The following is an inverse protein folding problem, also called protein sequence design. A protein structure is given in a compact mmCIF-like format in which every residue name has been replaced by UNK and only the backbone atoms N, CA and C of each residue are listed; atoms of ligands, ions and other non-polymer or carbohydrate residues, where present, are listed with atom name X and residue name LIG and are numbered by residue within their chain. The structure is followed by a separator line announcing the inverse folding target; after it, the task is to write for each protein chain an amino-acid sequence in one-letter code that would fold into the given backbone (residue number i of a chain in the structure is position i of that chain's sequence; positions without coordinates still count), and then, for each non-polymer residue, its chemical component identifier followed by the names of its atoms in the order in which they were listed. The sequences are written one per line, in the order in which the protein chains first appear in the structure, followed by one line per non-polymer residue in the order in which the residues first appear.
data_IF_035178540414
#
_entry.id   IF_035178540414
#
_cell.length_a   1.000
_cell.length_b   1.000
_cell.length_c   1.000
_cell.angle_alpha   90.00
_cell.angle_beta   90.00
_cell.angle_gamma   90.00
#
_symmetry.space_group_name_H-M   'P 1'
#
loop_
_entity.id
_entity.type
_entity.pdbx_description
1 polymer ?
#
# COMPACT_ATOMS: atom_id res chain seq x y z
N UNK A 1 -18.21 -12.74 -13.05
CA UNK A 1 -17.92 -14.24 -12.40
C UNK A 1 -16.40 -13.85 -11.36
N UNK A 2 -16.49 -13.85 -10.11
CA UNK A 2 -15.35 -13.66 -8.96
C UNK A 2 -14.36 -14.22 -9.13
N UNK A 3 -15.13 -15.78 -9.20
CA UNK A 3 -14.38 -16.95 -8.85
C UNK A 3 -13.37 -17.21 -9.74
N UNK A 4 -12.99 -16.20 -10.97
CA UNK A 4 -11.71 -16.26 -11.75
C UNK A 4 -10.89 -14.83 -11.37
N UNK A 5 -11.04 -14.26 -10.05
CA UNK A 5 -9.83 -13.15 -10.05
C UNK A 5 -8.41 -13.68 -9.74
N UNK A 6 -7.62 -13.19 -10.66
CA UNK A 6 -6.16 -13.75 -10.38
C UNK A 6 -5.70 -11.91 -9.06
N UNK A 7 -4.86 -12.32 -8.36
CA UNK A 7 -3.65 -11.50 -7.78
C UNK A 7 -3.62 -10.44 -8.45
N UNK A 8 -3.82 -9.41 -8.14
CA UNK A 8 -3.88 -8.06 -8.33
C UNK A 8 -4.81 -7.17 -9.48
N UNK A 9 -5.56 -8.16 -10.28
CA UNK A 9 -6.51 -8.05 -10.81
C UNK A 9 -7.90 -6.90 -10.51
N UNK A 10 -8.01 -5.93 -10.95
CA UNK A 10 -8.71 -5.39 -10.85
C UNK A 10 -10.43 -5.35 -11.28
N UNK A 11 -11.50 -5.47 -10.72
CA UNK A 11 -12.64 -6.03 -11.43
C UNK A 11 -13.65 -4.70 -10.83
N UNK A 12 -14.71 -4.52 -11.49
CA UNK A 12 -15.72 -3.11 -11.67
C UNK A 12 -16.74 -4.50 -11.06
N UNK A 13 -17.58 -4.24 -10.15
CA UNK A 13 -18.41 -4.83 -9.77
C UNK A 13 -19.89 -3.85 -10.28
N UNK A 14 -20.53 -5.00 -11.14
CA UNK A 14 -22.31 -4.61 -11.87
C UNK A 14 -22.37 -3.52 -10.99
N UNK A 15 -23.32 -2.43 -11.89
CA UNK A 15 -24.33 -1.93 -11.16
C UNK A 15 -25.66 -2.17 -10.85
N UNK A 16 -25.67 -3.14 -10.55
CA UNK A 16 -26.83 -4.40 -10.09
C UNK A 16 -27.16 -3.96 -8.31
N UNK A 17 -28.42 -3.89 -8.06
CA UNK A 17 -28.67 -3.84 -6.25
C UNK A 17 -28.66 -4.87 -5.87
N UNK A 18 -27.72 -5.46 -6.29
CA UNK A 18 -27.81 -7.18 -5.68
C UNK A 18 -26.09 -6.92 -4.64
N UNK A 19 -26.57 -7.38 -3.60
CA UNK A 19 -25.60 -7.63 -2.71
C UNK A 19 -24.17 -9.08 -3.34
N UNK A 20 -22.95 -8.45 -3.10
CA UNK A 20 -22.38 -9.41 -3.51
C UNK A 20 -21.51 -10.07 -2.36
N UNK A 21 -21.44 -11.36 -2.77
CA UNK A 21 -21.10 -12.64 -1.94
C UNK A 21 -19.54 -12.84 -2.56
N UNK A 22 -18.66 -12.73 -1.51
CA UNK A 22 -17.26 -13.51 -1.72
C UNK A 22 -16.97 -14.47 -1.00
N UNK A 23 -17.07 -15.71 -1.43
CA UNK A 23 -17.22 -17.25 -1.24
C UNK A 23 -15.81 -17.78 -1.85
N UNK A 24 -14.92 -17.89 -0.29
CA UNK A 24 -13.55 -18.86 -0.75
C UNK A 24 -14.03 -20.30 -1.38
N UNK A 25 -13.29 -20.64 -2.93
CA UNK A 25 -13.18 -21.79 -2.52
C UNK A 25 -11.87 -22.25 -2.97
N UNK A 26 -11.19 -21.69 -1.96
CA UNK A 26 -9.69 -22.74 -1.91
C UNK A 26 -9.64 -23.30 -0.76
N UNK A 27 -8.70 -23.20 0.03
CA UNK A 27 -8.00 -24.05 1.28
C UNK A 27 -9.29 -23.31 2.52
N UNK A 28 -9.46 -23.97 3.75
CA UNK A 28 -9.88 -23.92 4.79
C UNK A 28 -9.43 -23.05 5.29
N UNK A 29 -9.38 -21.61 5.61
CA UNK A 29 -9.28 -20.58 6.14
C UNK A 29 -8.28 -19.89 5.31
N UNK A 30 -8.60 -19.22 4.00
CA UNK A 30 -7.44 -18.79 3.30
C UNK A 30 -7.36 -16.89 3.55
N UNK A 31 -6.07 -16.35 4.04
CA UNK A 31 -6.10 -15.27 4.19
C UNK A 31 -5.34 -14.37 2.89
N UNK A 32 -6.39 -13.33 2.60
CA UNK A 32 -6.39 -12.31 1.59
C UNK A 32 -6.91 -11.19 1.97
N UNK A 33 -6.92 -10.35 1.04
CA UNK A 33 -6.64 -9.17 1.18
C UNK A 33 -7.75 -8.06 0.00
N UNK A 34 -8.52 -7.84 0.64
CA UNK A 34 -9.67 -7.37 -0.59
C UNK A 34 -9.60 -5.50 0.25
N UNK A 35 -9.27 -4.96 -1.07
CA UNK A 35 -9.22 -3.65 -1.14
C UNK A 35 -10.31 -3.16 -1.73
N UNK A 36 -11.70 -2.38 -1.95
CA UNK A 36 -13.06 -2.04 -2.76
C UNK A 36 -12.95 -0.55 -2.54
N UNK A 37 -13.59 0.17 -3.98
CA UNK A 37 -13.54 1.65 -3.72
C UNK A 37 -15.07 1.71 -4.46
N UNK A 38 -15.42 2.40 -3.59
CA UNK A 38 -16.59 3.24 -4.40
C UNK A 38 -16.57 3.98 -5.59
N UNK A 39 -17.32 3.81 -6.83
CA UNK A 39 -17.29 4.21 -7.93
C UNK A 39 -17.49 5.70 -7.93
N UNK A 40 -16.88 6.79 -8.32
CA UNK A 40 -17.09 8.38 -8.29
C UNK A 40 -16.38 8.53 -6.78
N UNK A 41 -16.00 7.88 -5.93
CA UNK A 41 -15.09 8.66 -4.72
C UNK A 41 -13.83 9.36 -5.63
N UNK A 42 -13.32 10.00 -4.25
CA UNK A 42 -12.01 10.85 -4.60
C UNK A 42 -10.72 10.18 -5.44
N UNK A 43 -10.47 8.56 -5.01
CA UNK A 43 -9.88 7.56 -4.71
C UNK A 43 -10.18 6.39 -5.96
N UNK A 44 -11.04 6.63 -6.21
CA UNK A 44 -11.74 5.69 -7.42
C UNK A 44 -10.52 5.79 -8.93
N UNK A 45 -9.96 4.86 -9.43
CA UNK A 45 -9.48 4.74 -10.39
C UNK A 45 -7.48 5.42 -9.29
N UNK A 46 -7.33 5.24 -8.46
CA UNK A 46 -5.83 5.53 -7.73
C UNK A 46 -5.09 4.02 -8.00
N UNK A 47 -3.85 4.64 -8.06
CA UNK A 47 -2.72 3.52 -8.09
C UNK A 47 -2.56 2.37 -6.42
N UNK A 48 -3.14 1.16 -6.90
CA UNK A 48 -2.87 0.31 -5.55
C UNK A 48 -1.69 -0.72 -5.93
N UNK A 49 -0.63 -0.85 -5.36
CA UNK A 49 0.44 -1.94 -5.96
C UNK A 49 0.25 -3.15 -4.72
N UNK A 50 0.17 -4.48 -4.94
CA UNK A 50 0.36 -5.56 -4.73
C UNK A 50 1.73 -6.06 -3.91
N UNK A 51 2.26 -6.51 -3.20
CA UNK A 51 3.60 -6.70 -2.85
C UNK A 51 3.13 -8.47 -2.41
N UNK A 52 3.88 -9.59 -2.88
CA UNK A 52 4.28 -10.64 -2.92
C UNK A 52 5.30 -10.59 -2.48
N UNK A 53 5.75 -11.90 -0.89
CA UNK A 53 6.99 -11.98 0.17
C UNK A 53 8.31 -12.01 -0.47
N UNK A 54 8.14 -11.50 -1.93
CA UNK A 54 9.48 -11.97 -2.79
C UNK A 54 9.24 -10.78 -3.28
N UNK A 55 8.65 -9.38 -3.31
CA UNK A 55 8.29 -8.22 -4.45
C UNK A 55 9.16 -7.20 -3.62
N UNK A 56 10.14 -6.62 -4.21
CA UNK A 56 10.64 -5.87 -4.28
C UNK A 56 10.60 -4.32 -5.20
N UNK A 57 9.73 -3.23 -4.62
CA UNK A 57 9.77 -2.23 -6.27
C UNK A 57 9.94 -1.10 -5.67
N UNK A 58 10.81 -0.68 -6.62
CA UNK A 58 11.11 1.48 -6.90
C UNK A 58 10.00 2.11 -7.33
N UNK A 59 9.06 2.29 -6.27
CA UNK A 59 8.20 3.28 -6.78
C UNK A 59 8.34 4.62 -7.36
N UNK A 60 7.88 5.38 -8.41
CA UNK A 60 8.04 6.57 -8.57
C UNK A 60 6.55 7.67 -8.41
N UNK A 61 6.19 8.50 -7.97
CA UNK A 61 4.92 9.38 -7.47
C UNK A 61 5.16 9.88 -9.06
N UNK A 62 4.94 9.56 -10.17
CA UNK A 62 4.31 10.44 -11.32
C UNK A 62 2.83 10.87 -11.75
N UNK A 63 2.58 10.92 -11.26
CA UNK A 63 0.93 11.24 -11.71
C UNK A 63 0.38 11.43 -10.41
N UNK A 64 0.22 10.47 -9.15
CA UNK A 64 -0.64 9.77 -7.97
C UNK A 64 0.37 10.36 -6.83
N UNK A 65 -0.13 11.54 -6.10
CA UNK A 65 0.97 12.08 -4.38
C UNK A 65 0.90 10.01 -3.67
N UNK A 66 -0.55 9.90 -3.74
CA UNK A 66 -1.22 8.72 -2.83
C UNK A 66 -0.54 7.40 -3.46
N UNK A 67 0.29 6.63 -2.49
CA UNK A 67 0.27 5.26 -3.13
C UNK A 67 -0.59 4.04 -1.88
N UNK A 68 -1.76 3.41 -2.28
CA UNK A 68 -1.31 2.28 -1.53
C UNK A 68 -0.84 1.33 -2.03
N UNK A 69 -0.67 0.30 -0.99
CA UNK A 69 0.08 -0.92 -1.21
C UNK A 69 -0.55 -2.10 -0.01
N UNK A 70 -0.88 -2.98 -0.23
CA UNK A 70 -1.16 -4.19 0.04
C UNK A 70 -0.20 -5.09 0.04
N UNK A 71 0.30 -5.89 0.77
CA UNK A 71 1.54 -6.69 1.24
C UNK A 71 0.76 -8.33 1.85
N UNK A 72 1.08 -9.39 0.69
CA UNK A 72 0.60 -10.49 1.23
C UNK A 72 1.52 -11.00 2.59
N UNK A 73 2.81 -10.45 2.74
CA UNK A 73 3.15 -11.17 4.38
C UNK A 73 2.84 -10.05 5.43
N UNK A 74 1.38 -9.07 5.50
CA UNK A 74 1.16 -8.52 6.41
C UNK A 74 2.23 -7.03 6.82
N UNK A 75 3.25 -7.02 6.43
CA UNK A 75 4.28 -6.20 6.78
C UNK A 75 4.83 -5.28 4.97
N UNK A 76 4.87 -4.07 5.10
CA UNK A 76 5.76 -3.54 4.39
C UNK A 76 6.90 -2.76 4.59
N UNK A 77 8.00 -3.24 4.36
CA UNK A 77 9.09 -2.40 4.31
C UNK A 77 9.02 -1.18 3.59
N UNK A 78 9.56 0.31 4.16
CA UNK A 78 10.09 1.27 2.77
C UNK A 78 11.48 1.26 2.93
N UNK A 79 11.96 1.41 2.20
CA UNK A 79 13.52 1.78 2.04
C UNK A 79 14.50 2.85 0.91
N UNK A 80 15.38 2.86 1.07
CA UNK A 80 16.19 4.01 -0.05
C UNK A 80 14.72 5.07 -0.65
N UNK A 81 14.39 6.00 0.29
CA UNK A 81 14.13 7.36 -0.25
C UNK A 81 14.74 7.77 -0.95
N UNK A 82 14.58 8.39 -2.66
CA UNK A 82 15.56 8.88 -3.71
C UNK A 82 14.93 10.03 -3.96
N UNK A 83 15.32 11.01 -4.16
CA UNK A 83 15.02 12.14 -4.90
C UNK A 83 14.86 13.88 -3.79
N UNK A 84 14.18 14.84 -4.15
CA UNK A 84 13.93 15.53 -3.53
C UNK A 84 12.39 16.17 -2.50
N UNK A 85 12.60 15.52 -1.02
CA UNK A 85 11.56 15.62 -0.61
C UNK A 85 11.86 17.27 0.03
N UNK A 86 12.50 18.17 -0.14
CA UNK A 86 12.40 19.41 0.26
C UNK A 86 11.04 20.03 0.12
N UNK A 87 10.69 20.72 1.46
CA UNK A 87 8.96 21.53 1.75
C UNK A 87 8.27 20.32 1.65
N UNK A 88 8.23 19.41 1.26
CA UNK A 88 7.37 18.02 1.42
C UNK A 88 7.55 16.91 1.93
N UNK A 89 8.11 16.40 2.99
CA UNK A 89 7.92 15.10 3.39
C UNK A 89 7.33 14.23 3.30
N UNK A 90 7.54 13.04 3.03
CA UNK A 90 5.98 12.01 2.61
C UNK A 90 5.90 11.65 4.11
N UNK A 91 4.31 10.88 4.51
CA UNK A 91 3.75 10.62 5.59
C UNK A 91 3.55 8.71 4.71
N UNK A 92 3.69 8.22 6.02
CA UNK A 92 3.27 6.67 5.74
C UNK A 92 2.46 6.42 7.07
N UNK A 93 1.29 5.67 6.50
CA UNK A 93 -0.14 5.22 7.25
C UNK A 93 -0.26 3.38 7.24
N UNK A 94 -0.27 3.14 8.44
CA UNK A 94 -1.04 1.58 8.24
C UNK A 94 -2.47 1.49 8.49
N UNK A 95 -2.81 2.08 7.16
CA UNK A 95 -4.17 1.99 6.38
C UNK A 95 -4.27 1.95 4.97
N UNK A 96 -5.52 2.12 4.47
CA UNK A 96 -5.69 2.39 3.33
C UNK A 96 -6.11 4.16 3.10
N UNK A 97 -5.81 4.88 2.08
CA UNK A 97 -5.94 5.99 1.75
C UNK A 97 -7.31 6.81 2.22
N UNK A 98 -8.66 6.05 2.48
CA UNK A 98 -9.93 6.29 2.85
C UNK A 98 -9.82 6.82 4.30
N UNK A 99 -9.05 6.09 4.88
CA UNK A 99 -8.68 6.65 6.44
C UNK A 99 -7.59 7.42 6.76
N UNK A 100 -7.17 7.72 5.86
CA UNK A 100 -6.51 9.14 6.46
C UNK A 100 -6.72 10.42 6.59
N UNK A 101 -8.00 10.58 6.60
CA UNK A 101 -8.68 11.93 7.46
C UNK A 101 -9.20 11.24 8.54
N UNK A 102 -8.32 11.39 9.72
CA UNK A 102 -8.48 11.45 10.71
C UNK A 102 -7.74 9.91 11.52
N UNK A 103 -6.76 9.54 10.52
CA UNK A 103 -5.49 8.84 10.79
C UNK A 103 -4.03 9.33 11.59
N UNK A 104 -3.66 9.22 12.03
CA UNK A 104 -2.08 9.48 12.00
C UNK A 104 -1.10 8.73 11.41
N UNK A 105 -0.27 9.18 10.82
CA UNK A 105 1.32 8.88 10.59
C UNK A 105 2.04 8.07 11.26
N UNK A 106 2.12 6.71 11.06
CA UNK A 106 3.28 5.66 11.90
C UNK A 106 4.87 5.96 11.01
N UNK A 107 4.54 7.13 10.19
CA UNK A 107 6.19 7.40 9.39
C UNK A 107 5.93 9.23 9.37
N UNK A 108 6.48 9.66 9.75
CA UNK A 108 6.53 11.13 8.97
C UNK A 108 8.50 11.81 8.48
N UNK A 109 8.35 12.03 7.26
CA UNK A 109 9.53 12.56 7.06
C UNK A 109 9.83 13.80 8.05
N UNK A 110 11.14 13.88 8.78
CA UNK A 110 11.43 15.14 9.46
C UNK A 110 12.39 16.13 8.76
N UNK A 111 13.01 15.33 8.02
CA UNK A 111 14.45 16.20 7.34
C UNK A 111 15.03 15.32 5.84
N UNK A 112 14.49 16.32 4.60
CA UNK A 112 14.94 15.44 3.53
C UNK A 112 16.55 14.94 3.21
N UNK A 113 17.38 15.83 4.19
CA UNK A 113 18.84 14.89 4.31
C UNK A 113 19.03 13.88 4.38
N UNK A 114 18.03 12.87 5.07
CA UNK A 114 18.17 12.26 6.14
C UNK A 114 17.24 10.62 5.47
N UNK A 115 16.39 11.12 4.52
CA UNK A 115 15.52 10.09 3.57
C UNK A 115 16.10 8.74 3.03
N UNK A 116 17.13 9.44 2.50
CA UNK A 116 17.71 8.38 1.56
C UNK A 116 18.31 7.09 2.86
N UNK A 117 18.64 7.56 4.08
CA UNK A 117 19.09 7.03 4.99
C UNK A 117 18.31 5.60 5.95
N UNK A 118 16.48 5.72 5.93
CA UNK A 118 15.49 5.62 6.17
C UNK A 118 15.28 4.03 5.62
N UNK A 119 14.99 3.05 6.33
CA UNK A 119 14.70 2.12 6.45
C UNK A 119 13.33 1.53 7.60
N UNK A 120 12.50 1.34 7.29
CA UNK A 120 11.46 0.97 8.92
C UNK A 120 10.08 0.07 7.99
N UNK A 121 9.89 -1.27 8.99
CA UNK A 121 8.44 -1.87 8.42
C UNK A 121 7.22 -1.18 9.03
N UNK A 122 6.46 -1.18 8.68
CA UNK A 122 4.58 -0.57 8.82
C UNK A 122 4.28 -1.99 8.50
N UNK A 123 4.07 -2.72 9.94
CA UNK A 123 3.05 -4.31 10.31
C UNK A 123 1.87 -3.88 9.89
N UNK A 124 1.38 -3.82 8.70
CA UNK A 124 -0.48 -3.61 7.93
C UNK A 124 -0.21 -4.54 6.85
N UNK A 125 -1.26 -5.22 6.60
CA UNK A 125 -1.46 -6.00 5.37
C UNK A 125 -2.11 -4.84 4.42
N UNK A 126 -2.30 -3.59 4.91
CA UNK A 126 -2.99 -2.90 3.99
C UNK A 126 -1.96 -1.26 4.39
N UNK A 127 -1.36 -0.23 3.90
CA UNK A 127 -0.58 0.69 3.74
C UNK A 127 -0.38 1.79 3.07
N UNK A 128 -0.38 2.97 3.21
CA UNK A 128 -0.61 4.15 2.19
C UNK A 128 0.56 5.08 2.46
N UNK A 129 1.31 5.82 1.75
CA UNK A 129 2.54 6.28 1.59
C UNK A 129 1.70 7.48 1.03
N UNK A 130 2.02 8.96 1.42
CA UNK A 130 1.77 9.99 0.87
C UNK A 130 2.55 10.65 0.69
N UNK A 131 2.89 11.04 -0.71
CA UNK A 131 4.76 11.96 -1.12
C UNK A 131 4.32 12.82 -0.92
N UNK A 132 3.54 13.84 -0.41
CA UNK A 132 2.71 14.95 -0.28
C UNK A 132 2.84 15.86 -1.91
N UNK A 133 3.68 15.46 -2.34
CA UNK A 133 3.77 16.04 -3.87
C UNK A 133 4.26 15.26 -5.03
N UNK A 134 3.45 15.73 -6.29
CA UNK A 134 4.53 14.42 -7.17
C UNK A 134 5.32 14.99 -7.77
N UNK A 135 6.31 13.89 -8.84
CA UNK A 135 7.08 14.24 -9.74
C UNK A 135 8.51 12.76 -9.78
N UNK A 136 8.75 13.31 -11.06
CA UNK A 136 9.68 11.54 -10.91
C UNK A 136 10.98 12.02 -10.84
N UNK A 137 11.24 12.80 -9.98
CA UNK A 137 12.85 13.13 -9.45
C UNK A 137 12.79 12.06 -7.63
N UNK A 138 11.65 12.29 -7.30
CA UNK A 138 11.09 11.16 -5.88
C UNK A 138 10.82 9.58 -6.45
N UNK A 139 11.45 8.65 -5.47
CA UNK A 139 10.93 7.05 -4.94
C UNK A 139 11.51 7.00 -4.14
N UNK A 140 10.81 5.71 -4.06
CA UNK A 140 10.59 5.09 -2.57
C UNK A 140 10.73 3.65 -2.98
N UNK A 141 11.97 2.63 -2.36
CA UNK A 141 12.24 1.03 -2.74
C UNK A 141 11.04 0.43 -1.49
N UNK A 142 9.91 -0.62 -2.09
CA UNK A 142 9.08 -1.09 -1.44
C UNK A 142 9.21 -2.41 -1.46
N UNK A 143 9.09 -3.18 0.11
CA UNK A 143 9.49 -4.75 -0.56
C UNK A 143 8.46 -5.23 0.61
N UNK A 144 8.52 -6.40 0.74
CA UNK A 144 7.64 -7.35 1.29
C UNK A 144 8.50 -7.71 2.23
N UNK A 145 8.11 -7.84 3.61
CA UNK A 145 9.17 -8.45 4.48
C UNK A 145 8.61 -9.43 5.67
N UNK A 146 9.47 -10.76 5.43
CA UNK A 146 9.29 -11.64 6.46
C UNK A 146 9.66 -11.45 7.67
N UNK A 147 8.81 -11.08 8.43
CA UNK A 147 8.97 -10.92 9.69
C UNK A 147 9.99 -12.47 10.62
N UNK A 148 11.13 -12.63 10.73
CA UNK A 148 11.38 -13.64 11.65
C UNK A 148 10.99 -12.97 13.14
N UNK A 149 10.23 -14.22 13.48
CA UNK A 149 10.02 -13.56 14.75
C UNK A 149 11.14 -14.43 15.49
N UNK A 150 11.61 -13.41 16.17
CA UNK A 150 13.01 -14.38 16.89
C UNK A 150 12.07 -14.85 18.32
N UNK A 151 12.11 -16.07 18.23
CA UNK A 151 11.91 -16.00 19.96
C UNK A 151 12.64 -16.87 21.01
N UNK A 152 13.25 -15.83 21.77
CA UNK A 152 13.87 -16.44 23.11
C UNK A 152 13.02 -17.52 23.71
N UNK A 153 13.86 -18.62 23.36
CA UNK A 153 13.28 -19.31 24.74
C UNK A 153 14.31 -19.70 25.78
#
# INVERSE_FOLDING_TARGET
DLSNLKLGQVFELPEDDAPYILSNQGPENPSFILYAVEKGSMNYNTKVLYLTTQDTITYKPTDDKLLTVLSQSGVVRFSDFGGDFSGAPPAVYAAGFDALIGCRPVFNGMSASYMANTNFPVYSPMTTIDFKKTGSDRSVQLSSAIVATLILV
#
